data_IF_556951030001
#
_entry.id   IF_556951030001
#
_cell.length_a   1.000
_cell.length_b   1.000
_cell.length_c   1.000
_cell.angle_alpha   90.00
_cell.angle_beta   90.00
_cell.angle_gamma   90.00
#
_symmetry.space_group_name_H-M   'P 1'
#
loop_
_entity.id
_entity.type
_entity.pdbx_description
1 polymer ?
#
# COMPACT_ATOMS: atom_id res chain seq x y z
N UNK A 1 46.81 -68.30 11.39
CA UNK A 1 47.70 -67.22 11.62
C UNK A 1 46.28 -66.10 11.24
N UNK A 2 46.11 -64.94 12.60
CA UNK A 2 45.11 -64.42 13.19
C UNK A 2 44.53 -63.72 13.21
N UNK A 3 43.45 -63.02 13.37
CA UNK A 3 42.88 -61.81 14.07
C UNK A 3 42.68 -60.75 12.90
N UNK A 4 41.17 -60.04 12.79
CA UNK A 4 40.38 -59.32 13.28
C UNK A 4 40.33 -58.06 14.28
N UNK A 5 40.26 -57.41 14.26
CA UNK A 5 39.96 -55.82 14.50
C UNK A 5 38.71 -55.90 14.89
N UNK A 6 38.17 -56.16 16.27
CA UNK A 6 37.31 -55.78 17.21
C UNK A 6 37.30 -54.69 17.67
N UNK A 7 36.45 -53.63 17.74
CA UNK A 7 36.40 -52.88 18.98
C UNK A 7 34.58 -51.52 18.87
N UNK A 8 33.91 -52.08 18.11
CA UNK A 8 32.91 -50.85 18.20
C UNK A 8 31.95 -51.39 19.69
N UNK A 9 31.71 -50.66 20.72
CA UNK A 9 31.39 -51.51 21.94
C UNK A 9 29.69 -51.03 21.90
N UNK A 10 28.93 -51.83 22.38
CA UNK A 10 27.71 -51.11 23.05
C UNK A 10 27.56 -50.07 24.20
N UNK A 11 26.52 -49.23 23.64
CA UNK A 11 25.27 -49.22 24.13
C UNK A 11 25.29 -48.05 25.77
N UNK A 12 24.35 -48.32 26.62
CA UNK A 12 23.61 -47.30 26.54
C UNK A 12 23.08 -46.75 27.90
N UNK A 13 22.81 -45.04 27.89
CA UNK A 13 22.42 -44.58 28.94
C UNK A 13 21.53 -43.22 28.58
N UNK A 14 20.37 -43.28 28.21
CA UNK A 14 18.97 -43.33 29.28
C UNK A 14 19.49 -42.15 30.41
N UNK A 15 17.79 -41.11 29.80
CA UNK A 15 17.74 -39.98 31.07
C UNK A 15 18.73 -38.77 31.00
N UNK A 16 18.64 -37.66 30.21
CA UNK A 16 18.14 -36.69 30.59
C UNK A 16 16.63 -35.62 30.01
N UNK A 17 15.56 -36.22 30.08
CA UNK A 17 14.47 -35.33 29.25
C UNK A 17 14.14 -34.08 30.68
N UNK A 18 14.38 -32.96 29.53
CA UNK A 18 14.14 -31.55 29.95
C UNK A 18 13.17 -30.71 29.13
N UNK A 19 12.56 -31.37 28.03
CA UNK A 19 11.45 -30.62 26.82
C UNK A 19 11.34 -29.47 27.79
N UNK A 20 12.22 -28.28 27.27
CA UNK A 20 11.86 -26.73 27.62
C UNK A 20 10.59 -26.36 26.87
N UNK A 21 9.39 -26.59 27.27
CA UNK A 21 8.01 -26.11 26.13
C UNK A 21 8.05 -24.49 26.82
N UNK A 22 8.43 -24.07 26.37
CA UNK A 22 7.55 -22.68 26.67
C UNK A 22 6.66 -22.41 25.97
N UNK A 23 5.48 -22.74 26.67
CA UNK A 23 4.21 -22.13 26.09
C UNK A 23 3.88 -21.38 24.75
N UNK A 24 3.33 -22.08 24.23
CA UNK A 24 2.28 -21.48 23.04
C UNK A 24 1.19 -20.87 23.72
N UNK A 25 1.56 -19.37 23.38
CA UNK A 25 0.28 -18.46 23.61
C UNK A 25 -0.88 -18.81 22.97
N UNK A 26 -1.98 -19.32 23.20
CA UNK A 26 -3.06 -19.71 22.52
C UNK A 26 -3.19 -18.11 21.87
N UNK A 27 -3.65 -17.79 20.90
CA UNK A 27 -4.26 -17.17 20.39
C UNK A 27 -5.55 -17.27 20.88
N UNK A 28 -6.18 -15.95 20.93
CA UNK A 28 -7.93 -15.83 21.24
C UNK A 28 -8.63 -15.89 19.98
N UNK A 29 -9.40 -16.88 19.47
CA UNK A 29 -10.44 -17.28 18.71
C UNK A 29 -10.96 -16.22 18.51
N UNK A 30 -10.34 -16.29 16.64
CA UNK A 30 -11.30 -14.84 15.97
C UNK A 30 -13.02 -15.14 16.56
N UNK A 31 -13.70 -13.99 17.40
CA UNK A 31 -14.56 -14.29 18.02
C UNK A 31 -15.68 -14.73 17.06
N UNK A 32 -16.46 -15.92 17.08
CA UNK A 32 -17.83 -15.92 15.72
C UNK A 32 -18.35 -14.90 15.65
N UNK A 33 -18.89 -14.24 14.62
CA UNK A 33 -19.23 -12.75 14.08
C UNK A 33 -20.49 -13.33 14.62
N UNK A 34 -20.94 -12.66 15.68
CA UNK A 34 -22.30 -12.33 16.09
C UNK A 34 -22.91 -11.88 14.82
N UNK A 35 -23.80 -12.37 14.17
CA UNK A 35 -24.49 -12.05 13.37
C UNK A 35 -25.67 -11.07 14.58
N UNK A 36 -25.83 -10.18 14.11
CA UNK A 36 -26.63 -9.41 15.01
C UNK A 36 -27.84 -9.25 14.18
N UNK A 37 -29.34 -9.95 14.25
CA UNK A 37 -30.51 -9.91 13.74
C UNK A 37 -30.83 -8.63 13.52
N UNK A 38 -30.72 -8.46 11.77
CA UNK A 38 -31.21 -7.18 11.32
C UNK A 38 -32.40 -6.60 11.49
N UNK A 39 -32.66 -6.01 13.15
CA UNK A 39 -33.55 -5.23 13.56
C UNK A 39 -33.89 -4.29 11.63
N UNK A 40 -34.81 -3.79 11.76
CA UNK A 40 -35.67 -3.21 10.64
C UNK A 40 -35.45 -1.66 11.96
N UNK A 41 -34.22 -1.39 12.30
CA UNK A 41 -34.83 0.08 12.82
C UNK A 41 -34.23 1.08 11.61
N UNK A 42 -34.72 2.17 10.98
CA UNK A 42 -35.02 2.92 9.72
C UNK A 42 -34.25 3.77 10.33
N UNK A 43 -32.60 3.38 10.97
CA UNK A 43 -31.73 4.21 10.79
C UNK A 43 -30.99 4.37 9.29
N UNK A 44 -30.76 5.29 8.87
CA UNK A 44 -29.45 5.16 7.68
C UNK A 44 -28.29 4.56 7.27
N UNK A 45 -28.25 3.38 6.53
CA UNK A 45 -26.90 2.85 6.12
C UNK A 45 -25.89 3.87 5.96
N UNK A 46 -24.95 4.18 6.85
CA UNK A 46 -23.99 5.50 6.46
C UNK A 46 -22.29 4.11 6.23
N UNK A 47 -22.49 4.21 5.20
CA UNK A 47 -21.22 3.07 5.21
C UNK A 47 -19.68 3.86 5.83
N UNK A 48 -19.00 3.34 6.70
CA UNK A 48 -17.60 3.82 7.26
C UNK A 48 -16.50 4.21 6.22
N UNK A 49 -16.39 5.45 6.52
CA UNK A 49 -14.66 5.43 5.10
C UNK A 49 -14.05 4.73 5.14
N UNK A 50 -13.45 3.93 5.50
CA UNK A 50 -13.13 2.08 5.13
C UNK A 50 -13.63 1.50 4.25
N UNK A 51 -15.27 1.36 4.77
CA UNK A 51 -15.77 0.36 3.83
C UNK A 51 -16.32 1.26 2.41
N UNK A 52 -16.12 2.54 2.18
CA UNK A 52 -16.40 2.87 1.06
C UNK A 52 -14.85 3.37 0.14
N UNK A 53 -13.77 3.41 0.91
CA UNK A 53 -12.52 3.39 0.13
C UNK A 53 -12.64 1.67 -0.40
N UNK A 54 -12.86 0.45 0.16
CA UNK A 54 -12.99 -0.28 -0.33
C UNK A 54 -14.02 -0.65 -1.61
N UNK A 55 -15.27 0.22 -1.73
CA UNK A 55 -15.67 -0.09 -3.15
C UNK A 55 -15.21 1.21 -4.03
N UNK A 56 -14.53 2.07 -4.19
CA UNK A 56 -13.28 2.62 -4.76
C UNK A 56 -12.19 1.78 -5.18
N UNK A 57 -11.77 2.72 -6.21
CA UNK A 57 -10.47 2.27 -7.03
C UNK A 57 -9.61 2.94 -5.51
N UNK A 58 -9.41 3.59 -4.42
CA UNK A 58 -8.88 3.90 -3.18
C UNK A 58 -8.15 2.40 -3.02
N UNK A 59 -9.09 1.48 -2.75
CA UNK A 59 -9.29 0.03 -1.93
C UNK A 59 -8.21 -0.63 -2.85
N UNK A 60 -8.24 -0.76 -4.38
CA UNK A 60 -7.20 -1.58 -4.84
C UNK A 60 -5.52 -1.42 -4.38
N UNK A 61 -4.95 -0.16 -3.89
CA UNK A 61 -3.62 -0.52 -3.72
C UNK A 61 -3.34 -0.94 -2.72
N UNK A 62 -2.29 -1.45 -2.77
CA UNK A 62 -1.47 -2.16 -1.99
C UNK A 62 -0.13 -1.80 -1.43
N UNK A 63 0.49 -2.18 0.16
CA UNK A 63 1.62 -1.13 0.41
C UNK A 63 3.04 -2.21 0.12
N UNK A 64 2.62 -3.61 -0.15
CA UNK A 64 3.53 -4.75 -0.67
C UNK A 64 3.13 -5.33 -1.63
N UNK A 65 4.32 -5.80 -1.84
CA UNK A 65 4.62 -6.68 -3.15
C UNK A 65 3.67 -7.81 -3.44
N UNK A 66 3.30 -7.88 -4.17
CA UNK A 66 2.14 -9.14 -4.65
C UNK A 66 3.07 -10.68 -4.92
N UNK A 67 4.06 -10.56 -5.09
CA UNK A 67 5.41 -11.56 -4.95
C UNK A 67 5.21 -11.95 -6.44
N UNK A 68 5.87 -12.46 -7.42
CA UNK A 68 6.07 -12.77 -8.73
C UNK A 68 5.42 -14.52 -9.03
N UNK A 69 4.94 -14.64 -8.10
CA UNK A 69 3.64 -16.39 -8.07
C UNK A 69 2.32 -15.62 -8.29
N UNK A 70 1.88 -14.23 -7.46
CA UNK A 70 0.52 -14.18 -7.48
C UNK A 70 -0.55 -14.08 -8.56
N UNK A 71 -1.92 -14.38 -8.78
CA UNK A 71 -2.39 -14.33 -10.05
C UNK A 71 -2.41 -13.33 -10.46
N UNK A 72 -2.15 -13.09 -11.83
CA UNK A 72 -2.89 -11.59 -12.71
C UNK A 72 -1.53 -10.51 -12.89
N UNK A 73 -2.22 -9.54 -13.30
CA UNK A 73 -0.55 -8.80 -13.57
C UNK A 73 -1.10 -7.49 -12.57
N UNK A 74 0.31 -6.95 -12.26
CA UNK A 74 0.57 -5.68 -11.32
C UNK A 74 0.56 -5.05 -11.68
N UNK A 75 0.25 -3.68 -11.61
CA UNK A 75 1.60 -2.46 -12.02
C UNK A 75 2.19 -1.96 -10.30
N UNK A 76 3.30 -1.65 -10.48
CA UNK A 76 4.13 -0.93 -9.47
C UNK A 76 4.03 0.76 -9.66
N UNK A 77 3.30 1.74 -8.83
CA UNK A 77 3.07 3.48 -8.99
C UNK A 77 3.83 3.44 -7.83
N UNK A 78 5.14 4.39 -7.96
CA UNK A 78 6.10 5.30 -7.68
C UNK A 78 5.42 6.78 -7.34
N UNK A 79 4.59 6.71 -6.03
CA UNK A 79 4.24 8.39 -5.35
C UNK A 79 5.26 8.72 -4.95
N UNK A 80 6.11 9.93 -5.48
CA UNK A 80 6.97 11.10 -5.31
C UNK A 80 6.68 11.18 -3.53
N UNK A 81 7.97 11.48 -3.03
CA UNK A 81 7.70 11.85 -1.59
C UNK A 81 7.32 12.98 -1.91
N UNK A 82 6.21 13.67 -0.51
CA UNK A 82 6.22 15.14 -0.69
C UNK A 82 7.18 15.39 0.71
N UNK A 83 8.10 16.45 0.93
CA UNK A 83 8.99 16.52 1.50
C UNK A 83 8.96 18.31 2.01
N UNK A 84 8.92 18.21 3.48
CA UNK A 84 8.81 19.63 3.87
C UNK A 84 10.49 19.96 3.96
N UNK A 85 10.58 21.68 3.82
CA UNK A 85 12.51 22.00 4.61
C UNK A 85 11.57 22.91 5.82
N UNK A 86 12.12 22.35 6.51
CA UNK A 86 11.72 22.58 8.09
C UNK A 86 13.18 23.26 8.42
N UNK A 87 12.35 24.56 8.83
CA UNK A 87 13.79 25.33 9.12
C UNK A 87 13.82 26.03 10.75
N UNK A 88 14.87 25.71 11.83
CA UNK A 88 14.40 25.75 13.33
C UNK A 88 15.69 26.65 13.75
N UNK A 89 15.54 27.92 14.18
CA UNK A 89 16.75 28.24 15.20
C UNK A 89 16.87 27.69 16.58
N UNK A 90 18.35 26.92 16.65
CA UNK A 90 18.42 26.64 17.97
C UNK A 90 19.36 27.21 18.37
N UNK A 91 19.11 27.43 20.08
CA UNK A 91 19.71 28.16 20.70
C UNK A 91 20.51 27.13 20.98
N UNK A 92 22.17 28.00 20.81
CA UNK A 92 23.30 27.47 21.43
C UNK A 92 24.11 27.83 22.57
N UNK A 93 24.06 29.15 22.67
CA UNK A 93 23.91 29.64 23.69
C UNK A 93 23.17 31.13 25.03
N UNK A 94 22.34 30.99 25.61
CA UNK A 94 21.78 31.80 26.25
C UNK A 94 22.57 33.17 26.57
N UNK A 95 21.46 34.09 26.84
CA UNK A 95 21.83 35.33 26.48
C UNK A 95 22.50 36.02 28.54
N UNK A 96 23.57 36.35 28.76
CA UNK A 96 24.16 36.76 29.76
C UNK A 96 24.10 38.37 30.25
N UNK A 97 23.15 38.22 31.27
CA UNK A 97 22.96 39.60 31.89
C UNK A 97 23.80 39.57 33.46
N UNK A 98 24.47 41.14 33.40
CA UNK A 98 24.78 41.41 34.58
C UNK A 98 23.50 41.43 35.83
N UNK A 99 24.14 40.98 37.18
CA UNK A 99 22.46 40.01 38.05
C UNK A 99 22.23 41.43 38.56
N UNK A 100 23.28 42.87 38.76
CA UNK A 100 22.27 44.14 39.63
C UNK A 100 22.03 44.82 38.55
N UNK A 101 22.39 45.53 37.53
CA UNK A 101 22.18 46.29 36.48
C UNK A 101 20.98 45.73 35.40
N UNK A 102 20.99 44.56 35.21
CA UNK A 102 20.09 43.89 34.17
C UNK A 102 20.78 43.98 32.47
N UNK A 103 21.81 44.75 32.58
CA UNK A 103 22.19 45.07 31.21
C UNK A 103 23.03 43.97 30.35
N UNK A 104 22.98 43.75 29.20
CA UNK A 104 23.28 42.50 28.41
C UNK A 104 24.64 42.63 28.43
N UNK A 105 25.73 41.57 29.20
CA UNK A 105 26.88 41.34 28.72
C UNK A 105 27.40 40.17 27.32
N UNK A 106 26.42 39.75 27.34
CA UNK A 106 26.38 38.64 25.85
C UNK A 106 25.67 38.31 25.25
N UNK A 107 24.60 38.91 24.00
CA UNK A 107 23.61 38.56 23.80
C UNK A 107 23.63 36.61 23.20
N UNK A 108 22.09 36.91 23.15
CA UNK A 108 22.19 35.15 23.20
C UNK A 108 22.36 34.94 21.35
N UNK A 109 23.04 33.58 21.32
CA UNK A 109 23.74 33.00 19.72
C UNK A 109 22.50 32.20 20.09
N UNK A 110 22.11 31.83 18.35
CA UNK A 110 21.17 31.20 17.70
C UNK A 110 22.19 30.43 16.38
N UNK A 111 21.74 28.70 16.34
CA UNK A 111 22.22 28.14 15.18
C UNK A 111 20.76 27.95 14.08
N UNK A 112 21.19 28.56 12.92
CA UNK A 112 20.02 28.00 12.43
C UNK A 112 19.70 26.73 11.32
N UNK A 113 19.55 25.42 11.62
CA UNK A 113 19.32 24.24 10.90
C UNK A 113 18.07 24.45 10.13
N UNK A 114 18.61 23.86 9.06
CA UNK A 114 17.74 23.34 7.64
C UNK A 114 17.61 22.04 7.21
N UNK A 115 16.63 21.41 7.55
CA UNK A 115 16.12 19.96 7.35
C UNK A 115 15.46 19.53 6.08
N UNK A 116 15.42 18.91 5.82
CA UNK A 116 14.75 18.48 4.53
C UNK A 116 13.86 17.10 4.98
N UNK A 117 12.27 17.04 5.37
CA UNK A 117 11.89 16.39 5.70
C UNK A 117 10.54 15.74 5.19
N UNK A 118 10.62 14.21 4.81
CA UNK A 118 9.97 14.05 4.40
C UNK A 118 8.66 13.50 4.42
N UNK A 119 7.50 14.22 4.72
CA UNK A 119 6.20 14.23 5.74
C UNK A 119 5.06 13.15 5.01
N UNK A 120 5.18 12.56 3.39
CA UNK A 120 4.22 11.65 3.05
C UNK A 120 4.34 10.96 1.69
N UNK A 121 4.55 9.91 1.23
CA UNK A 121 4.87 9.60 -0.25
C UNK A 121 6.18 8.65 0.14
N UNK A 122 6.99 8.52 -1.02
CA UNK A 122 8.16 7.67 -1.65
C UNK A 122 7.98 6.27 -1.56
N UNK A 123 6.52 5.38 -0.69
CA UNK A 123 6.80 4.39 -1.08
C UNK A 123 6.39 4.05 -2.74
N UNK A 124 6.59 2.39 -2.53
CA UNK A 124 5.46 2.14 -3.91
C UNK A 124 4.42 1.56 -3.93
N UNK A 125 3.46 1.43 -4.53
CA UNK A 125 2.29 0.95 -4.30
C UNK A 125 1.79 -0.03 -5.41
N UNK A 126 1.27 -1.03 -5.35
CA UNK A 126 0.78 -2.20 -6.27
C UNK A 126 -0.95 -2.15 -6.14
N UNK A 127 -0.91 -2.13 -7.49
CA UNK A 127 -2.49 -2.67 -7.77
C UNK A 127 -2.77 -3.14 -9.10
N UNK A 128 -3.32 -4.36 -9.20
CA UNK A 128 -3.96 -5.23 -10.41
C UNK A 128 -4.64 -3.96 -11.49
N UNK A 129 -3.20 -4.21 -12.64
CA UNK A 129 -3.84 -4.19 -13.88
C UNK A 129 -4.30 -5.10 -14.73
N UNK A 130 -5.00 -4.40 -16.43
CA UNK A 130 -5.45 -5.20 -17.05
C UNK A 130 -3.84 -6.17 -17.83
N UNK A 131 -3.79 -7.31 -17.92
CA UNK A 131 -2.89 -7.56 -18.77
C UNK A 131 -2.66 -7.71 -19.93
N UNK A 132 -1.62 -7.70 -20.77
CA UNK A 132 -1.41 -7.13 -21.81
C UNK A 132 -2.32 -8.33 -23.30
N UNK A 133 -2.46 -9.50 -22.55
CA UNK A 133 -3.34 -10.36 -23.56
C UNK A 133 -4.64 -9.67 -23.47
N UNK A 134 -5.04 -8.99 -22.27
CA UNK A 134 -6.31 -8.25 -22.77
C UNK A 134 -7.08 -7.23 -23.16
N UNK A 135 -5.17 -6.75 -23.18
CA UNK A 135 -5.24 -4.88 -24.08
C UNK A 135 -5.41 -5.31 -25.25
N UNK A 136 -6.21 -5.87 -25.83
CA UNK A 136 -6.35 -6.11 -27.55
C UNK A 136 -6.81 -4.56 -28.48
N UNK A 137 -6.97 -4.23 -29.39
CA UNK A 137 -7.14 -3.02 -30.14
C UNK A 137 -8.70 -3.06 -29.95
N UNK A 138 -9.74 -3.81 -30.02
CA UNK A 138 -10.95 -4.13 -29.62
C UNK A 138 -11.31 -3.46 -28.34
N UNK A 139 -10.73 -3.99 -27.59
CA UNK A 139 -10.62 -3.30 -26.03
C UNK A 139 -10.55 -2.20 -25.62
N UNK A 140 -9.32 -1.80 -26.15
CA UNK A 140 -8.99 -0.21 -26.02
C UNK A 140 -10.00 0.21 -27.12
N UNK A 141 -10.33 0.64 -28.18
CA UNK A 141 -11.62 0.80 -28.59
C UNK A 141 -12.76 1.54 -27.84
N UNK A 142 -13.49 0.31 -26.78
CA UNK A 142 -14.10 0.40 -26.53
C UNK A 142 -14.43 1.19 -24.75
N UNK A 143 -12.49 1.13 -24.54
CA UNK A 143 -12.37 1.99 -23.30
C UNK A 143 -12.30 3.66 -23.94
N UNK A 144 -11.78 3.48 -24.92
CA UNK A 144 -12.02 5.01 -25.92
C UNK A 144 -13.21 5.52 -25.85
N UNK A 145 -13.98 4.64 -26.07
CA UNK A 145 -15.48 5.27 -25.84
C UNK A 145 -16.37 5.65 -24.65
N UNK A 146 -15.79 4.14 -23.51
CA UNK A 146 -16.29 4.15 -22.75
C UNK A 146 -15.61 6.08 -21.67
N UNK A 147 -14.30 6.10 -21.68
CA UNK A 147 -13.88 7.21 -21.58
C UNK A 147 -14.61 8.78 -22.44
N UNK A 148 -14.56 8.58 -23.48
CA UNK A 148 -15.57 9.39 -24.38
C UNK A 148 -17.16 9.94 -23.61
N UNK A 149 -17.68 8.43 -23.32
CA UNK A 149 -18.80 8.74 -22.94
C UNK A 149 -19.12 9.25 -21.42
N UNK A 150 -17.60 9.75 -20.54
CA UNK A 150 -17.74 10.30 -19.60
C UNK A 150 -17.18 11.36 -19.68
N UNK A 151 -16.85 12.36 -20.90
CA UNK A 151 -16.39 13.54 -21.62
C UNK A 151 -14.71 13.46 -20.81
N UNK A 152 -13.85 12.61 -20.76
CA UNK A 152 -12.84 12.12 -19.80
C UNK A 152 -11.69 12.19 -21.43
N UNK A 153 -12.35 12.02 -22.30
CA UNK A 153 -11.60 11.73 -23.81
C UNK A 153 -11.99 12.29 -24.84
N UNK A 154 -11.59 12.94 -26.04
CA UNK A 154 -11.61 13.54 -27.13
C UNK A 154 -11.36 13.19 -28.12
N UNK A 155 -10.48 12.05 -28.07
CA UNK A 155 -9.44 11.82 -29.49
C UNK A 155 -10.15 10.59 -29.69
N UNK A 156 -9.43 10.40 -31.63
CA UNK A 156 -10.02 9.25 -31.55
C UNK A 156 -9.98 7.66 -31.20
N UNK A 157 -10.73 6.92 -31.53
CA UNK A 157 -10.96 5.23 -31.35
C UNK A 157 -10.18 4.85 -31.68
N UNK A 158 -8.38 5.09 -31.82
CA UNK A 158 -8.08 4.57 -32.66
C UNK A 158 -7.29 2.75 -32.01
N UNK A 159 -7.35 2.44 -30.95
CA UNK A 159 -7.75 1.07 -30.94
C UNK A 159 -5.70 1.01 -29.91
N UNK A 160 -5.72 2.16 -29.54
CA UNK A 160 -4.01 2.27 -29.28
C UNK A 160 -4.06 3.07 -27.88
N UNK A 161 -3.41 2.62 -26.61
CA UNK A 161 -3.27 3.28 -25.45
C UNK A 161 -2.04 4.45 -25.72
N UNK A 162 -2.47 6.27 -26.45
CA UNK A 162 -1.83 7.10 -26.72
C UNK A 162 -1.66 8.27 -25.06
N UNK A 163 -1.24 8.95 -25.73
CA UNK A 163 -1.04 9.79 -24.84
C UNK A 163 -2.52 10.70 -24.43
N UNK A 164 -3.42 10.60 -25.34
CA UNK A 164 -4.80 11.09 -24.86
C UNK A 164 -5.53 9.87 -23.82
N UNK A 165 -5.02 8.95 -23.96
CA UNK A 165 -5.84 7.95 -23.83
C UNK A 165 -5.44 7.37 -22.18
N UNK A 166 -3.86 8.05 -22.50
CA UNK A 166 -3.52 7.48 -20.32
C UNK A 166 -3.84 8.66 -19.86
N UNK A 167 -4.20 10.13 -20.33
CA UNK A 167 -4.52 10.88 -19.65
C UNK A 167 -5.93 10.88 -18.81
N UNK A 168 -6.70 10.35 -19.89
CA UNK A 168 -8.25 10.32 -19.57
C UNK A 168 -8.37 8.67 -18.79
N UNK A 169 -7.39 7.59 -18.41
CA UNK A 169 -7.16 6.79 -17.67
C UNK A 169 -7.29 7.07 -16.51
N UNK A 170 -5.82 8.23 -16.59
CA UNK A 170 -5.11 9.08 -15.54
C UNK A 170 -6.59 9.55 -14.37
N UNK A 171 -7.43 10.50 -15.07
CA UNK A 171 -8.45 11.30 -14.70
C UNK A 171 -9.71 10.77 -14.27
N UNK A 172 -10.19 9.57 -14.89
CA UNK A 172 -11.22 8.45 -14.47
C UNK A 172 -10.75 7.74 -13.26
N UNK A 173 -9.40 7.55 -12.90
CA UNK A 173 -8.83 6.56 -11.95
C UNK A 173 -9.06 7.39 -10.75
N UNK A 174 -8.10 8.68 -10.74
CA UNK A 174 -8.20 9.83 -9.70
C UNK A 174 -9.17 10.17 -8.60
N UNK A 175 -10.23 10.32 -9.59
CA UNK A 175 -11.33 10.72 -8.91
C UNK A 175 -12.22 9.50 -7.99
N UNK A 176 -11.65 8.30 -8.39
CA UNK A 176 -11.87 7.35 -7.50
C UNK A 176 -10.96 6.81 -6.49
N UNK A 177 -9.60 7.14 -6.25
CA UNK A 177 -8.57 7.24 -5.29
C UNK A 177 -7.52 6.44 -5.89
N UNK A 178 -7.61 6.32 -7.18
CA UNK A 178 -5.87 5.31 -7.69
C UNK A 178 -5.57 6.00 -8.52
N UNK A 179 -4.32 6.98 -8.42
CA UNK A 179 -3.87 7.78 -9.33
C UNK A 179 -2.36 7.18 -10.19
N UNK A 180 -3.18 7.04 -11.17
CA UNK A 180 -1.88 6.05 -12.15
C UNK A 180 -2.65 6.70 -13.65
N UNK A 181 -1.56 6.56 -15.01
CA UNK A 181 -1.59 5.96 -15.78
C UNK A 181 -2.22 5.16 -16.98
N UNK A 182 -2.15 3.96 -15.52
CA UNK A 182 -2.35 2.55 -16.25
C UNK A 182 -3.51 1.85 -15.92
N UNK A 183 -4.20 1.00 -16.73
CA UNK A 183 -5.40 1.16 -16.39
C UNK A 183 -5.47 -0.47 -15.66
N UNK A 184 -6.04 0.23 -14.57
CA UNK A 184 -6.60 -0.85 -12.85
C UNK A 184 -7.22 -1.88 -14.09
N UNK A 185 -7.53 -3.44 -13.14
CA UNK A 185 -8.39 -3.91 -13.82
C UNK A 185 -9.92 -4.06 -13.28
N UNK A 186 -10.05 -3.29 -12.02
CA UNK A 186 -10.90 -2.80 -11.39
C UNK A 186 -11.86 -1.83 -12.30
N UNK A 187 -11.14 -0.82 -12.75
CA UNK A 187 -11.62 0.35 -13.55
C UNK A 187 -12.09 -0.33 -15.23
N UNK A 188 -11.57 -1.30 -15.72
CA UNK A 188 -11.87 -2.13 -16.41
C UNK A 188 -13.25 -2.26 -16.75
N UNK A 189 -13.04 -3.55 -15.73
CA UNK A 189 -14.53 -4.03 -15.12
C UNK A 189 -15.62 -2.75 -14.78
N UNK A 190 -15.66 -2.13 -14.07
CA UNK A 190 -16.33 -0.93 -14.17
C UNK A 190 -16.83 -0.51 -15.04
N UNK A 191 -16.07 0.04 -16.02
CA UNK A 191 -16.48 0.40 -17.07
C UNK A 191 -16.85 -0.19 -18.98
N UNK A 192 -17.09 -1.85 -18.35
CA UNK A 192 -17.18 -3.01 -19.16
C UNK A 192 -16.40 -3.17 -19.81
N UNK A 193 -15.23 -2.93 -20.12
CA UNK A 193 -13.69 -3.29 -21.06
C UNK A 193 -13.75 -4.44 -20.91
N UNK A 194 -13.63 -5.35 -19.95
CA UNK A 194 -13.36 -6.69 -19.70
C UNK A 194 -14.39 -6.98 -18.59
N UNK A 195 -14.26 -8.43 -18.99
CA UNK A 195 -15.60 -9.22 -18.14
C UNK A 195 -15.44 -8.95 -16.68
N UNK A 196 -16.21 -9.20 -15.58
CA UNK A 196 -16.57 -9.22 -14.24
C UNK A 196 -15.56 -10.57 -14.23
N UNK A 197 -14.24 -10.92 -13.61
CA UNK A 197 -13.65 -11.71 -12.75
C UNK A 197 -14.09 -11.80 -10.92
N UNK A 198 -14.60 -13.01 -11.04
CA UNK A 198 -14.64 -12.70 -10.16
C UNK A 198 -13.45 -13.35 -9.06
N UNK A 199 -13.28 -12.10 -8.09
CA UNK A 199 -11.84 -12.46 -7.73
C UNK A 199 -11.94 -13.28 -6.32
N UNK A 200 -11.27 -14.10 -5.72
CA UNK A 200 -11.16 -14.90 -4.73
C UNK A 200 -10.72 -13.96 -3.55
N UNK A 201 -12.10 -13.61 -2.60
CA UNK A 201 -11.75 -12.75 -1.43
C UNK A 201 -10.52 -13.71 -0.63
N UNK A 202 -9.61 -12.88 -0.19
CA UNK A 202 -8.80 -13.92 1.00
C UNK A 202 -9.42 -14.32 2.01
#
# INVERSE_FOLDING_TARGET
MPRLSLSALALPFFLCACVEQAAQEAAPPPSQSAVAAATRDGAPIVATGAAVARLTLAGEWRDTSPGAQAPGCYHVERRPAVVETVTEHALVAPEKRDPVSGVVLEPARYNTITEARIVEGGERLWFRRVCDADLTPEHIQTLQRALAARGLYAGPETGRIDRATTAAIRAYQSQRGLISPVLSQRAAEQMGVILWRERPVP
#
